data_IF_304959886143
#
_entry.id   IF_304959886143
#
_cell.length_a   1.000
_cell.length_b   1.000
_cell.length_c   1.000
_cell.angle_alpha   90.00
_cell.angle_beta   90.00
_cell.angle_gamma   90.00
#
_symmetry.space_group_name_H-M   'P 1'
#
loop_
_entity.id
_entity.type
_entity.pdbx_description
1 polymer ?
#
# COMPACT_ATOMS: atom_id res chain seq x y z
N UNK A 1 -82.15 37.06 -16.88
CA UNK A 1 -82.39 36.31 -18.03
C UNK A 1 -81.56 35.15 -18.61
N UNK A 2 -82.35 34.13 -19.16
CA UNK A 2 -82.53 33.32 -19.86
C UNK A 2 -81.23 32.34 -19.91
N UNK A 3 -81.43 30.91 -19.11
CA UNK A 3 -81.93 29.98 -19.70
C UNK A 3 -81.41 29.10 -20.68
N UNK A 4 -80.37 28.01 -20.85
CA UNK A 4 -80.78 26.63 -21.47
C UNK A 4 -80.63 25.34 -20.96
N UNK A 5 -81.41 25.23 -20.66
CA UNK A 5 -81.14 23.42 -20.24
C UNK A 5 -80.49 22.37 -21.44
N UNK A 6 -79.87 21.42 -21.20
CA UNK A 6 -79.38 20.31 -22.25
C UNK A 6 -79.03 19.14 -21.14
N UNK A 7 -80.08 18.40 -20.49
CA UNK A 7 -79.80 17.09 -20.42
C UNK A 7 -79.13 16.25 -21.24
N UNK A 8 -77.99 15.62 -20.78
CA UNK A 8 -77.27 13.95 -21.71
C UNK A 8 -76.98 13.17 -21.04
N UNK A 9 -77.62 11.99 -20.68
CA UNK A 9 -77.59 10.42 -19.82
C UNK A 9 -76.17 10.03 -20.44
N UNK A 10 -75.95 9.17 -19.47
CA UNK A 10 -74.97 8.66 -19.65
C UNK A 10 -74.53 7.35 -20.19
N UNK A 11 -73.44 7.32 -21.08
CA UNK A 11 -73.24 5.84 -21.63
C UNK A 11 -72.72 5.09 -20.84
N UNK A 12 -72.86 3.54 -20.38
CA UNK A 12 -72.29 2.82 -19.42
C UNK A 12 -71.67 2.33 -19.89
N UNK A 13 -70.40 2.37 -19.29
CA UNK A 13 -69.37 2.00 -19.30
C UNK A 13 -69.25 0.57 -18.79
N UNK A 14 -69.42 -0.46 -19.79
CA UNK A 14 -68.85 -1.66 -19.32
C UNK A 14 -67.28 -2.14 -18.73
N UNK A 15 -67.44 -2.22 -17.55
CA UNK A 15 -66.09 -2.29 -16.93
C UNK A 15 -66.05 -4.15 -16.91
N UNK A 16 -64.99 -4.48 -17.79
CA UNK A 16 -64.81 -5.73 -17.76
C UNK A 16 -63.76 -5.94 -16.38
N UNK A 17 -64.13 -6.65 -15.67
CA UNK A 17 -62.85 -7.51 -14.56
C UNK A 17 -62.24 -8.28 -15.32
N UNK A 18 -61.10 -7.87 -15.51
CA UNK A 18 -59.49 -9.34 -15.89
C UNK A 18 -59.72 -9.36 -14.47
N UNK A 19 -59.47 -10.40 -14.44
CA UNK A 19 -58.68 -10.99 -12.91
C UNK A 19 -57.13 -10.85 -12.73
N UNK A 20 -56.47 -10.32 -13.02
CA UNK A 20 -54.61 -10.19 -12.72
C UNK A 20 -54.63 -11.18 -11.45
N UNK A 21 -54.47 -12.52 -11.89
CA UNK A 21 -53.86 -13.75 -10.87
C UNK A 21 -52.64 -12.71 -10.33
N UNK A 22 -52.37 -12.73 -9.35
CA UNK A 22 -51.10 -12.86 -8.18
C UNK A 22 -50.37 -13.47 -8.04
N UNK A 23 -49.40 -14.39 -8.90
CA UNK A 23 -48.26 -15.00 -9.04
C UNK A 23 -48.00 -15.18 -7.46
N UNK A 24 -48.08 -15.32 -6.54
CA UNK A 24 -47.52 -15.41 -5.51
C UNK A 24 -46.33 -16.19 -5.87
N UNK A 25 -45.14 -15.43 -6.05
CA UNK A 25 -43.91 -15.78 -6.35
C UNK A 25 -43.07 -16.36 -4.83
N UNK A 26 -42.73 -17.45 -4.43
CA UNK A 26 -42.27 -17.88 -3.60
C UNK A 26 -40.90 -17.24 -2.89
N UNK A 27 -40.78 -16.78 -2.28
CA UNK A 27 -39.62 -15.87 -1.61
C UNK A 27 -39.09 -16.65 -0.79
N UNK A 28 -39.32 -17.53 -0.47
CA UNK A 28 -38.54 -18.75 0.37
C UNK A 28 -37.54 -19.52 0.20
N UNK A 29 -36.23 -18.43 -0.43
CA UNK A 29 -34.99 -19.21 -1.11
C UNK A 29 -33.63 -18.27 -1.38
N UNK A 30 -33.90 -16.89 -0.47
CA UNK A 30 -32.44 -16.32 -0.39
C UNK A 30 -31.71 -16.82 0.81
N UNK A 31 -30.90 -17.79 -0.23
CA UNK A 31 -29.95 -18.12 0.59
C UNK A 31 -29.16 -17.48 0.86
N UNK A 32 -28.85 -16.39 2.39
CA UNK A 32 -27.40 -15.71 2.74
C UNK A 32 -26.46 -16.21 2.16
N UNK A 33 -26.26 -16.06 1.07
CA UNK A 33 -24.81 -16.52 0.27
C UNK A 33 -23.76 -15.51 1.53
N UNK A 34 -23.04 -16.50 2.69
CA UNK A 34 -22.53 -16.01 3.70
C UNK A 34 -21.31 -15.24 2.81
N UNK A 35 -21.57 -13.91 1.84
CA UNK A 35 -20.02 -13.57 1.01
C UNK A 35 -18.89 -13.57 2.28
N UNK A 36 -18.20 -13.96 2.09
CA UNK A 36 -16.58 -14.79 2.93
C UNK A 36 -15.83 -13.32 2.62
N UNK A 37 -15.72 -12.60 3.41
CA UNK A 37 -14.98 -11.26 3.44
C UNK A 37 -14.18 -11.46 2.75
N UNK A 38 -14.10 -10.94 1.79
CA UNK A 38 -13.31 -10.55 0.31
C UNK A 38 -12.11 -9.28 1.27
N UNK A 39 -11.33 -10.50 1.01
CA UNK A 39 -9.75 -9.33 1.63
C UNK A 39 -9.54 -8.02 1.21
N UNK A 40 -10.08 -7.25 -0.09
CA UNK A 40 -10.45 -6.41 -0.50
C UNK A 40 -11.53 -5.27 0.04
N UNK A 41 -12.10 -5.71 0.43
CA UNK A 41 -13.19 -5.23 1.35
C UNK A 41 -12.49 -4.31 2.73
N UNK A 42 -11.53 -4.96 3.21
CA UNK A 42 -10.27 -4.18 4.68
C UNK A 42 -10.20 -2.94 4.13
N UNK A 43 -10.70 -1.67 4.47
CA UNK A 43 -10.63 -0.39 4.56
C UNK A 43 -8.58 -0.35 5.22
N UNK A 44 -7.73 -1.23 5.56
CA UNK A 44 -6.96 -1.33 6.02
C UNK A 44 -6.04 -1.65 4.75
N UNK A 45 -6.23 -3.13 3.95
CA UNK A 45 -6.11 -3.83 2.71
C UNK A 45 -6.37 -2.82 1.52
N UNK A 46 -6.43 -0.92 1.71
CA UNK A 46 -6.99 -0.24 -0.17
C UNK A 46 -5.64 -0.40 -0.44
N UNK A 47 -4.64 0.44 0.49
CA UNK A 47 -3.54 1.07 0.06
C UNK A 47 -2.54 0.62 1.33
N UNK A 48 -0.89 0.76 0.62
CA UNK A 48 0.16 0.31 1.17
C UNK A 48 0.33 0.70 2.84
N UNK A 49 0.67 1.89 2.72
CA UNK A 49 0.49 2.74 3.36
C UNK A 49 -0.27 2.37 4.87
N UNK A 50 -1.72 2.46 4.43
CA UNK A 50 -2.24 1.94 6.06
C UNK A 50 -1.83 0.74 7.15
N UNK A 51 -1.31 -0.21 6.47
CA UNK A 51 -1.30 -1.65 7.44
C UNK A 51 0.38 -1.20 7.58
N UNK A 52 1.13 -0.84 6.99
CA UNK A 52 2.33 -0.46 7.26
C UNK A 52 3.22 0.38 7.81
N UNK A 53 2.38 1.35 8.44
CA UNK A 53 2.31 2.71 8.91
C UNK A 53 2.05 2.32 10.55
N UNK A 54 0.59 1.60 10.40
CA UNK A 54 0.28 1.27 11.27
C UNK A 54 1.05 -0.02 12.30
N UNK A 55 1.54 -0.79 11.54
CA UNK A 55 2.61 -1.67 12.03
C UNK A 55 3.44 -1.17 12.37
N UNK A 56 4.26 -0.61 11.43
CA UNK A 56 5.46 0.09 11.90
C UNK A 56 5.47 0.86 13.13
N UNK A 57 4.57 1.79 13.90
CA UNK A 57 4.39 2.24 14.94
C UNK A 57 4.13 1.45 15.82
N UNK A 58 3.49 0.38 16.10
CA UNK A 58 3.25 -0.53 17.24
C UNK A 58 4.41 -1.09 17.10
N UNK A 59 4.93 -1.59 15.99
CA UNK A 59 6.28 -2.12 16.27
C UNK A 59 7.17 -1.19 16.66
N UNK A 60 7.38 -0.48 16.64
CA UNK A 60 8.65 0.83 17.55
C UNK A 60 8.29 0.62 18.49
N UNK A 61 6.95 0.48 19.15
CA UNK A 61 6.50 0.86 20.40
C UNK A 61 6.98 -0.24 21.37
N UNK A 62 6.80 -1.82 20.72
CA UNK A 62 6.88 -3.11 20.99
C UNK A 62 8.68 -2.75 21.43
N UNK A 63 9.16 -2.89 20.26
CA UNK A 63 10.81 -3.66 20.29
C UNK A 63 11.67 -2.41 21.52
N UNK A 64 10.73 -1.09 21.27
CA UNK A 64 11.31 -0.40 22.77
C UNK A 64 11.10 -0.79 23.97
N UNK A 65 9.67 -1.01 24.04
CA UNK A 65 9.80 -1.83 25.35
C UNK A 65 10.02 -3.00 25.94
N UNK A 66 10.51 -4.18 24.67
CA UNK A 66 11.27 -5.28 24.92
C UNK A 66 12.68 -4.80 25.20
N UNK A 67 13.43 -4.07 24.32
CA UNK A 67 14.44 -3.17 24.60
C UNK A 67 15.02 -2.69 26.25
N UNK A 68 14.16 -1.80 27.09
CA UNK A 68 13.88 -1.83 27.78
C UNK A 68 14.24 -2.78 28.88
N UNK A 69 13.11 -3.41 28.65
CA UNK A 69 12.60 -4.84 29.74
C UNK A 69 13.92 -5.45 29.73
N UNK A 70 14.65 -5.56 28.72
CA UNK A 70 16.32 -6.36 28.85
C UNK A 70 17.20 -5.90 29.67
N UNK A 71 17.22 -4.63 29.24
CA UNK A 71 18.20 -4.03 30.67
C UNK A 71 17.63 -3.91 31.61
N UNK A 72 16.38 -4.02 32.28
CA UNK A 72 16.18 -4.22 33.43
C UNK A 72 16.43 -5.62 34.08
N UNK A 73 16.24 -6.21 33.15
CA UNK A 73 16.22 -7.51 33.37
C UNK A 73 15.18 -8.43 33.69
N UNK A 74 13.89 -7.68 33.35
CA UNK A 74 12.64 -8.44 33.57
C UNK A 74 12.31 -9.37 32.47
N UNK A 75 12.86 -9.68 31.28
CA UNK A 75 13.24 -10.35 30.16
C UNK A 75 14.21 -11.57 29.53
N UNK A 76 14.94 -12.31 28.93
CA UNK A 76 15.46 -13.66 28.53
C UNK A 76 14.99 -13.24 27.25
N UNK A 77 15.36 -12.59 26.44
CA UNK A 77 15.08 -12.94 25.04
C UNK A 77 16.67 -13.12 24.35
N UNK A 78 16.47 -14.57 23.50
CA UNK A 78 17.23 -15.15 22.20
C UNK A 78 17.48 -14.62 21.05
N UNK A 79 17.07 -13.49 20.73
CA UNK A 79 16.83 -13.01 19.43
C UNK A 79 18.11 -13.25 18.34
N UNK A 80 18.07 -13.93 17.33
CA UNK A 80 18.84 -14.04 16.48
C UNK A 80 19.91 -13.12 16.27
N UNK A 81 20.98 -13.44 16.15
CA UNK A 81 22.58 -12.71 16.43
C UNK A 81 22.69 -11.89 17.77
N UNK A 82 21.69 -11.73 18.80
CA UNK A 82 21.61 -11.16 19.89
C UNK A 82 20.91 -10.34 19.89
N UNK A 83 20.74 -9.71 21.11
CA UNK A 83 19.50 -8.33 21.65
C UNK A 83 20.29 -7.04 20.77
N UNK A 84 21.78 -6.74 21.05
CA UNK A 84 21.95 -5.51 20.38
C UNK A 84 22.03 -5.51 18.60
N UNK A 85 22.46 -6.80 17.59
CA UNK A 85 22.13 -7.08 16.70
C UNK A 85 20.64 -6.64 16.32
N UNK A 86 19.57 -7.85 17.22
CA UNK A 86 18.06 -7.33 17.42
C UNK A 86 17.96 -5.97 16.94
N UNK A 87 18.29 -5.42 18.04
CA UNK A 87 17.74 -4.03 17.78
C UNK A 87 18.42 -2.96 16.89
N UNK A 88 19.62 -2.97 16.66
CA UNK A 88 19.86 -2.34 15.23
C UNK A 88 19.72 -2.94 14.02
N UNK A 89 18.78 -4.27 14.08
CA UNK A 89 18.86 -4.34 12.96
C UNK A 89 17.03 -4.07 12.44
N UNK A 90 16.32 -4.39 13.78
CA UNK A 90 15.33 -4.02 13.87
C UNK A 90 14.57 -2.55 13.37
N UNK A 91 15.09 -1.65 13.96
CA UNK A 91 15.65 -0.17 13.98
C UNK A 91 15.64 -0.22 12.35
N UNK A 92 16.61 -0.66 11.70
CA UNK A 92 16.91 -0.25 10.30
C UNK A 92 15.60 -1.12 9.27
N UNK A 93 15.71 -2.49 9.90
CA UNK A 93 15.13 -3.44 8.44
C UNK A 93 13.80 -3.99 9.40
N UNK A 94 13.27 -3.83 10.33
CA UNK A 94 11.75 -3.69 10.76
C UNK A 94 10.97 -2.30 10.55
N UNK A 95 11.36 -1.40 11.51
CA UNK A 95 10.89 -0.57 11.33
C UNK A 95 10.59 0.65 10.38
N UNK A 96 11.95 0.97 9.89
CA UNK A 96 11.88 2.11 9.14
C UNK A 96 11.43 1.34 7.41
N UNK A 97 11.98 0.04 7.26
CA UNK A 97 12.16 -0.86 6.22
C UNK A 97 10.33 -0.32 5.44
N UNK A 98 9.40 -0.94 6.87
CA UNK A 98 8.23 -0.44 6.71
C UNK A 98 7.60 0.39 6.55
N UNK A 99 7.89 1.65 6.70
CA UNK A 99 7.86 2.94 6.87
C UNK A 99 8.08 2.90 5.08
N UNK A 100 9.25 2.95 4.64
CA UNK A 100 9.58 3.19 3.39
C UNK A 100 8.63 2.37 2.31
N UNK A 101 8.37 0.93 2.68
CA UNK A 101 7.80 0.41 1.54
C UNK A 101 6.22 0.83 1.67
N UNK A 102 5.67 1.15 2.92
CA UNK A 102 4.22 1.78 2.77
C UNK A 102 4.17 2.86 2.16
N UNK A 103 5.23 3.72 1.91
CA UNK A 103 5.04 4.79 1.29
C UNK A 103 5.38 4.88 -0.08
N UNK A 104 6.16 3.98 -0.54
CA UNK A 104 6.82 4.19 -1.93
C UNK A 104 5.43 3.20 -2.43
N UNK A 105 4.74 2.15 -2.34
CA UNK A 105 3.98 1.46 -2.75
C UNK A 105 2.70 2.08 -3.00
N UNK A 106 2.84 3.59 -1.86
CA UNK A 106 1.48 3.99 -2.10
C UNK A 106 1.91 5.02 -3.48
N UNK A 107 3.09 5.61 -2.72
CA UNK A 107 3.47 6.92 -3.92
C UNK A 107 3.88 6.63 -5.29
N UNK A 108 4.23 5.26 -5.40
CA UNK A 108 4.11 4.87 -7.19
C UNK A 108 2.97 4.91 -8.04
N UNK A 109 2.06 4.86 -7.11
CA UNK A 109 -0.11 4.11 -7.97
C UNK A 109 -0.03 6.29 -8.62
N UNK A 110 0.35 7.50 -7.78
CA UNK A 110 0.22 8.33 -8.06
C UNK A 110 1.08 8.38 -9.07
N UNK A 111 2.74 7.83 -9.29
CA UNK A 111 4.06 8.49 -10.02
C UNK A 111 3.46 8.24 -11.65
N UNK A 112 2.80 6.72 -11.27
CA UNK A 112 2.67 5.78 -12.76
C UNK A 112 0.73 5.85 -13.23
N UNK A 113 0.18 5.99 -12.27
CA UNK A 113 -1.21 5.91 -12.80
C UNK A 113 -1.52 4.51 -12.81
N UNK A 114 -0.88 3.53 -12.26
CA UNK A 114 -1.03 1.90 -12.07
C UNK A 114 -1.90 1.62 -10.57
N UNK A 115 -2.53 0.92 -10.78
CA UNK A 115 -2.70 0.27 -9.47
C UNK A 115 -1.75 -0.61 -8.40
N UNK A 116 -1.17 -0.20 -7.19
CA UNK A 116 -0.40 -1.60 -6.27
C UNK A 116 -0.52 -2.48 -6.14
N UNK A 117 0.03 -2.94 -4.98
CA UNK A 117 -0.86 -4.17 -3.86
C UNK A 117 -1.67 -3.33 -3.27
N UNK A 118 -2.71 -4.41 -3.64
CA UNK A 118 -4.15 -4.41 -2.85
C UNK A 118 -4.85 -5.87 -2.60
N UNK A 119 -5.65 -6.01 -1.43
CA UNK A 119 -6.10 -6.79 -1.10
C UNK A 119 -5.42 -8.14 -0.47
N UNK A 120 -5.47 -8.99 -0.81
CA UNK A 120 -4.63 -10.45 -0.50
C UNK A 120 -3.07 -10.63 -0.91
N UNK A 121 -2.64 -9.98 -2.09
CA UNK A 121 -1.13 -9.92 -2.04
C UNK A 121 -0.32 -8.70 -1.51
N UNK A 122 -1.52 -7.71 -1.21
CA UNK A 122 -0.76 -6.54 0.05
C UNK A 122 -1.01 -7.39 1.27
N UNK A 123 -1.83 -8.05 1.58
CA UNK A 123 -1.95 -8.93 3.35
C UNK A 123 -0.55 -9.92 2.96
N UNK A 124 -0.61 -10.23 1.66
CA UNK A 124 0.62 -11.51 1.89
C UNK A 124 1.83 -10.74 1.86
N UNK A 125 2.05 -9.50 1.81
CA UNK A 125 3.12 -8.80 2.08
C UNK A 125 3.42 -8.47 3.27
N UNK A 126 2.19 -7.77 3.80
CA UNK A 126 1.99 -7.76 5.69
C UNK A 126 2.48 -9.46 6.51
N UNK A 127 2.28 -10.21 5.80
CA UNK A 127 2.37 -11.43 6.34
C UNK A 127 3.67 -11.65 6.38
N UNK A 128 4.79 -11.17 5.03
CA UNK A 128 6.09 -11.82 5.11
C UNK A 128 6.42 -11.31 5.81
N UNK A 129 6.52 -9.83 6.15
CA UNK A 129 7.18 -8.97 7.43
C UNK A 129 7.20 -8.84 8.28
N UNK A 130 5.59 -9.34 8.89
CA UNK A 130 5.47 -10.14 10.51
C UNK A 130 5.98 -11.39 11.03
N UNK A 131 6.17 -12.26 9.86
CA UNK A 131 6.91 -13.56 10.00
C UNK A 131 8.13 -13.08 10.70
N UNK A 132 8.96 -12.49 9.12
CA UNK A 132 10.18 -11.86 9.31
C UNK A 132 10.34 -10.98 11.33
N UNK A 133 9.87 -10.24 11.52
CA UNK A 133 10.11 -9.65 12.65
C UNK A 133 9.77 -10.79 13.94
N UNK A 134 9.02 -11.80 13.78
CA UNK A 134 8.61 -12.87 14.71
C UNK A 134 10.16 -13.96 14.53
N UNK A 135 10.20 -14.14 13.71
CA UNK A 135 11.21 -15.31 13.42
C UNK A 135 12.74 -14.36 14.37
N UNK A 136 13.18 -12.98 13.77
CA UNK A 136 14.24 -12.41 14.41
C UNK A 136 14.26 -12.58 15.94
N UNK A 137 12.62 -12.46 16.25
CA UNK A 137 12.80 -11.77 18.03
C UNK A 137 12.72 -13.60 18.42
N UNK A 138 12.35 -14.62 17.73
CA UNK A 138 11.94 -15.77 18.36
C UNK A 138 12.63 -16.99 17.17
N UNK A 139 13.82 -17.18 17.23
CA UNK A 139 14.24 -18.28 15.82
C UNK A 139 13.57 -19.35 15.93
N UNK A 140 12.98 -20.25 17.12
CA UNK A 140 12.20 -21.10 17.29
C UNK A 140 13.00 -22.25 17.16
N UNK A 141 14.21 -22.43 17.37
CA UNK A 141 14.95 -23.27 16.99
C UNK A 141 15.57 -23.59 15.55
N UNK A 142 15.09 -22.33 14.16
CA UNK A 142 15.23 -22.56 13.01
C UNK A 142 16.71 -22.36 12.61
N UNK A 143 17.21 -22.95 11.93
CA UNK A 143 18.72 -22.46 11.15
C UNK A 143 19.09 -21.12 10.71
N UNK A 144 20.02 -20.21 11.54
CA UNK A 144 19.78 -18.54 11.00
C UNK A 144 19.66 -18.25 9.84
N UNK A 145 19.87 -18.77 8.93
CA UNK A 145 20.10 -18.77 7.34
C UNK A 145 18.42 -18.79 7.24
N UNK A 146 17.89 -19.76 7.85
CA UNK A 146 16.39 -19.55 7.11
C UNK A 146 15.68 -18.07 7.57
N UNK A 147 16.15 -17.94 8.93
CA UNK A 147 15.67 -16.58 9.80
C UNK A 147 16.45 -15.47 8.18
N UNK A 148 17.24 -15.53 8.27
CA UNK A 148 17.66 -14.55 7.75
C UNK A 148 16.97 -14.25 5.68
N UNK A 149 16.86 -15.83 4.94
CA UNK A 149 15.73 -15.36 4.30
C UNK A 149 14.41 -15.11 4.22
N UNK A 150 14.04 -15.82 4.97
CA UNK A 150 12.23 -14.94 4.98
C UNK A 150 12.72 -13.50 5.62
N UNK A 151 13.25 -12.62 6.56
CA UNK A 151 13.59 -11.23 6.23
C UNK A 151 14.53 -10.74 5.01
N UNK A 152 15.28 -11.36 4.48
CA UNK A 152 15.60 -10.57 3.28
C UNK A 152 14.48 -10.47 2.09
N UNK A 153 13.74 -11.54 1.90
CA UNK A 153 12.58 -11.91 1.08
C UNK A 153 12.12 -10.58 0.86
N UNK A 154 11.70 -9.88 1.85
CA UNK A 154 10.78 -8.29 2.18
C UNK A 154 10.88 -7.67 1.05
N UNK A 155 12.31 -7.14 1.22
CA UNK A 155 12.69 -6.02 0.62
C UNK A 155 12.74 -6.22 -1.33
N UNK A 156 13.25 -7.06 -1.95
CA UNK A 156 12.85 -7.56 -3.04
C UNK A 156 11.64 -7.42 -3.72
N UNK A 157 10.81 -8.26 -2.45
CA UNK A 157 9.51 -7.80 -3.99
C UNK A 157 8.88 -6.79 -3.45
N UNK A 158 9.66 -5.81 -2.41
CA UNK A 158 8.79 -4.39 -2.81
C UNK A 158 9.52 -3.77 -3.66
N UNK A 159 10.81 -3.96 -4.21
CA UNK A 159 11.51 -3.80 -5.22
C UNK A 159 10.99 -4.10 -6.20
N UNK A 160 10.69 -5.69 -6.99
CA UNK A 160 10.54 -6.31 -7.74
C UNK A 160 8.75 -5.51 -8.53
N UNK A 161 7.84 -5.01 -6.94
CA UNK A 161 6.53 -4.40 -7.07
C UNK A 161 6.55 -3.33 -7.99
N UNK A 162 7.59 -2.37 -7.36
CA UNK A 162 8.10 -1.14 -7.79
C UNK A 162 8.54 -1.08 -9.22
N UNK A 163 9.53 -1.96 -9.57
CA UNK A 163 9.99 -2.21 -10.96
C UNK A 163 8.97 -2.48 -12.06
N UNK A 164 7.99 -2.94 -11.53
CA UNK A 164 7.16 -3.78 -12.82
C UNK A 164 6.03 -2.47 -12.53
N UNK A 165 5.72 -1.68 -12.26
CA UNK A 165 5.23 -1.01 -12.57
C UNK A 165 5.72 0.54 -12.86
N UNK A 166 6.98 0.69 -12.76
CA UNK A 166 7.73 1.77 -13.43
C UNK A 166 7.87 1.54 -14.83
N UNK A 167 8.25 0.20 -15.08
CA UNK A 167 9.21 -0.23 -16.29
C UNK A 167 7.71 -0.25 -17.28
N UNK A 168 6.41 -0.93 -16.49
CA UNK A 168 5.04 -0.73 -17.60
C UNK A 168 4.52 1.06 -17.51
N UNK A 169 4.77 1.51 -16.75
CA UNK A 169 4.45 2.99 -16.69
C UNK A 169 5.03 3.82 -17.80
N UNK A 170 6.40 3.43 -18.11
CA UNK A 170 7.49 4.15 -18.61
C UNK A 170 7.87 5.21 -17.70
N UNK A 171 7.90 5.39 -16.76
CA UNK A 171 8.47 6.36 -15.90
C UNK A 171 10.06 6.17 -15.56
N UNK A 172 10.50 6.44 -16.54
CA UNK A 172 11.95 5.91 -15.78
C UNK A 172 12.38 6.63 -14.85
N UNK A 173 12.45 7.96 -14.50
CA UNK A 173 12.82 8.83 -13.33
C UNK A 173 12.48 8.17 -11.94
N UNK A 174 11.55 7.24 -11.77
CA UNK A 174 11.59 6.82 -10.85
C UNK A 174 12.11 5.34 -10.32
N UNK A 175 12.97 4.99 -11.32
CA UNK A 175 13.58 3.95 -11.04
C UNK A 175 14.64 4.16 -10.15
N UNK A 176 15.44 5.22 -9.82
CA UNK A 176 16.62 6.35 -8.77
C UNK A 176 15.94 5.04 -7.08
N UNK A 177 14.66 4.84 -7.08
CA UNK A 177 14.23 4.20 -6.03
C UNK A 177 15.50 2.59 -6.28
N UNK A 178 15.25 1.92 -7.14
CA UNK A 178 15.33 0.55 -7.73
C UNK A 178 16.91 0.41 -7.04
N UNK A 179 18.02 1.47 -7.27
CA UNK A 179 19.77 1.01 -6.55
C UNK A 179 19.18 1.20 -5.20
N UNK A 180 18.50 2.09 -4.48
CA UNK A 180 18.25 2.44 -2.84
C UNK A 180 18.06 1.11 -2.07
N UNK A 181 16.82 0.49 -2.70
CA UNK A 181 15.89 -0.59 -2.72
C UNK A 181 16.92 -1.43 -2.75
N UNK A 182 18.00 -1.74 -3.49
CA UNK A 182 19.03 -2.96 -4.30
C UNK A 182 20.09 -2.53 -3.16
N UNK A 183 20.34 -1.45 -2.69
CA UNK A 183 21.95 -1.39 -1.40
C UNK A 183 21.26 -1.42 -0.32
N UNK A 184 19.91 -1.77 -0.30
CA UNK A 184 19.53 -1.65 1.36
C UNK A 184 19.45 -3.45 1.62
N UNK A 185 18.88 -4.12 0.71
CA UNK A 185 18.94 -5.28 0.58
C UNK A 185 20.48 -5.99 0.25
N UNK A 186 20.96 -5.31 -0.02
CA UNK A 186 22.58 -5.29 -0.01
C UNK A 186 23.02 -5.18 1.37
N UNK A 187 22.88 -4.44 2.52
CA UNK A 187 23.26 -4.19 3.38
C UNK A 187 22.67 -5.17 4.51
N UNK A 188 21.38 -5.13 4.38
CA UNK A 188 20.65 -6.00 5.03
C UNK A 188 21.41 -8.15 4.82
N UNK A 189 21.79 -7.96 3.97
CA UNK A 189 22.26 -8.87 3.60
C UNK A 189 23.40 -9.14 4.59
N UNK A 190 24.35 -8.29 4.31
CA UNK A 190 26.02 -8.07 5.04
C UNK A 190 25.96 -7.79 6.79
N UNK A 191 24.40 -7.77 7.40
CA UNK A 191 24.43 -7.40 8.45
C UNK A 191 24.00 -9.15 8.96
N UNK A 192 23.31 -10.08 7.98
CA UNK A 192 23.21 -11.38 8.35
C UNK A 192 24.47 -12.17 8.38
N UNK A 193 24.80 -12.02 6.73
CA UNK A 193 26.37 -12.70 7.03
C UNK A 193 27.44 -12.40 8.08
N UNK A 194 27.65 -11.23 8.41
CA UNK A 194 28.49 -11.35 9.97
C UNK A 194 27.73 -11.66 11.17
N UNK A 195 26.73 -12.17 10.92
CA UNK A 195 25.92 -12.96 12.21
C UNK A 195 26.47 -14.39 12.16
N UNK A 196 25.95 -14.53 10.70
CA UNK A 196 25.95 -16.23 10.30
C UNK A 196 27.63 -16.61 10.48
N UNK A 197 28.53 -15.89 10.10
CA UNK A 197 30.12 -15.91 9.85
C UNK A 197 30.83 -16.12 11.02
N UNK A 198 30.19 -15.11 11.92
CA UNK A 198 30.55 -14.77 13.33
C UNK A 198 31.87 -13.13 12.79
N UNK A 199 31.61 -12.99 11.78
CA UNK A 199 32.80 -11.30 10.92
C UNK A 199 31.92 -10.24 11.65
N UNK A 200 31.93 -10.32 13.06
CA UNK A 200 31.49 -9.24 13.73
C UNK A 200 31.53 -7.65 12.85
N UNK A 201 32.76 -7.40 12.09
CA UNK A 201 33.07 -6.57 11.32
C UNK A 201 32.56 -5.90 10.28
N UNK A 202 31.74 -6.76 9.45
CA UNK A 202 30.62 -6.51 8.41
C UNK A 202 29.11 -5.69 9.07
N UNK A 203 28.82 -6.36 10.13
CA UNK A 203 27.86 -5.42 10.94
C UNK A 203 27.39 -4.04 10.70
N UNK A 204 28.80 -3.77 11.28
CA UNK A 204 28.79 -2.15 11.78
C UNK A 204 28.42 -1.11 10.48
N UNK A 205 29.96 -1.35 9.25
CA UNK A 205 29.85 -0.75 8.27
C UNK A 205 28.23 -0.68 7.26
N UNK A 206 27.84 -2.33 7.36
CA UNK A 206 26.07 -2.52 6.55
C UNK A 206 25.03 -1.80 7.67
N UNK A 207 25.09 -1.49 8.21
CA UNK A 207 24.25 -0.55 9.48
C UNK A 207 24.89 0.85 9.04
N UNK A 208 25.93 1.35 9.13
CA UNK A 208 26.16 2.72 8.72
C UNK A 208 25.01 3.17 7.27
N UNK A 209 25.93 1.93 6.31
CA UNK A 209 25.39 2.08 4.87
C UNK A 209 23.91 2.20 4.95
N UNK A 210 23.24 1.49 5.76
CA UNK A 210 21.48 1.42 5.73
C UNK A 210 21.06 2.44 6.28
N UNK A 211 21.50 3.16 7.32
CA UNK A 211 21.56 4.75 8.13
C UNK A 211 21.87 5.35 6.86
N UNK A 212 22.47 5.65 6.01
CA UNK A 212 22.47 6.42 4.93
C UNK A 212 21.25 6.46 4.08
N UNK A 213 21.47 5.44 3.50
CA UNK A 213 20.19 4.84 2.44
C UNK A 213 18.87 5.44 2.83
N UNK A 214 18.67 5.04 4.35
CA UNK A 214 17.54 5.80 4.62
C UNK A 214 17.38 7.27 4.81
N UNK A 215 18.34 7.87 5.21
CA UNK A 215 18.27 9.29 5.06
C UNK A 215 18.45 10.24 3.43
N UNK A 216 19.15 9.22 2.79
CA UNK A 216 19.03 9.78 1.01
C UNK A 216 17.57 9.65 0.57
N UNK A 217 16.81 8.39 1.07
CA UNK A 217 15.24 8.23 0.48
C UNK A 217 14.40 9.35 0.93
N UNK A 218 15.04 9.65 2.88
CA UNK A 218 14.08 10.67 2.88
C UNK A 218 14.11 12.12 2.35
N UNK A 219 15.41 12.32 2.52
CA UNK A 219 15.99 13.54 1.33
C UNK A 219 15.24 13.82 0.32
N UNK A 220 15.15 12.19 -0.52
CA UNK A 220 14.57 12.47 -1.71
C UNK A 220 13.65 12.73 -2.04
N UNK A 221 12.43 11.93 -1.37
CA UNK A 221 11.09 11.83 -1.09
C UNK A 221 10.45 13.15 -0.09
N UNK A 222 11.28 13.50 0.84
CA UNK A 222 11.04 15.08 1.41
C UNK A 222 10.84 15.88 0.11
N UNK A 223 12.32 16.07 -0.60
CA UNK A 223 11.88 17.27 -1.29
C UNK A 223 11.16 16.94 -2.92
N UNK A 224 10.28 16.27 -3.38
CA UNK A 224 9.43 15.56 -4.07
C UNK A 224 7.85 15.92 -3.46
N UNK A 225 8.12 15.65 -2.14
CA UNK A 225 6.30 15.88 -1.34
C UNK A 225 6.22 17.25 -0.90
N UNK A 226 7.33 17.70 -0.36
CA UNK A 226 7.47 18.76 -0.05
C UNK A 226 7.05 20.40 -1.76
N UNK A 227 8.02 20.21 -2.58
CA UNK A 227 7.73 20.59 -3.85
C UNK A 227 6.25 20.57 -4.08
N UNK A 228 5.51 19.17 -4.24
CA UNK A 228 3.77 18.91 -4.84
C UNK A 228 2.91 19.83 -4.19
N UNK A 229 3.32 19.50 -2.40
CA UNK A 229 2.55 20.21 -1.64
C UNK A 229 2.57 21.96 -2.03
N UNK A 230 3.83 22.40 -1.85
CA UNK A 230 3.73 23.65 -2.97
C UNK A 230 3.17 24.10 -3.40
N UNK A 231 3.33 23.40 -4.79
CA UNK A 231 3.13 23.84 -6.23
C UNK A 231 1.72 23.42 -6.05
N UNK A 232 0.99 22.72 -5.32
CA UNK A 232 -0.86 22.83 -5.01
C UNK A 232 -0.98 24.08 -4.39
N UNK A 233 -0.61 24.18 -3.50
CA UNK A 233 -1.24 25.40 -2.33
C UNK A 233 -0.91 26.87 -3.13
N UNK A 234 0.13 27.07 -3.71
CA UNK A 234 0.34 28.46 -4.58
C UNK A 234 -0.66 28.21 -6.21
N UNK A 235 -1.42 26.90 -6.37
CA UNK A 235 -1.71 27.12 -7.72
C UNK A 235 -1.32 27.16 -8.64
N UNK A 236 0.14 26.36 -8.81
CA UNK A 236 1.00 25.89 -10.01
C UNK A 236 0.97 24.86 -10.32
N UNK A 237 -0.66 24.57 -10.58
CA UNK A 237 -0.86 23.01 -11.64
C UNK A 237 -0.85 23.39 -12.97
N UNK A 238 0.21 22.67 -13.21
CA UNK A 238 0.58 22.71 -14.73
C UNK A 238 -0.48 23.22 -15.39
N UNK A 239 -0.40 24.23 -16.26
CA UNK A 239 -1.08 24.89 -17.10
C UNK A 239 -1.63 23.39 -18.22
N UNK A 240 -2.66 23.20 -18.73
CA UNK A 240 -2.89 22.12 -19.90
C UNK A 240 -1.81 22.70 -20.55
N UNK A 241 -1.29 21.55 -21.69
CA UNK A 241 -1.09 22.08 -22.45
C UNK A 241 -1.67 22.56 -23.57
N UNK A 242 -1.29 23.97 -23.76
CA UNK A 242 -1.37 24.81 -25.04
C UNK A 242 -2.18 24.05 -26.34
N UNK A 243 -3.10 23.88 -26.63
CA UNK A 243 -3.98 23.21 -27.65
C UNK A 243 -3.15 23.81 -29.13
N UNK A 244 -2.53 22.38 -29.61
CA UNK A 244 -1.94 22.51 -30.54
C UNK A 244 -2.72 23.22 -31.59
N UNK A 245 -2.04 23.51 -32.83
CA UNK A 245 -2.81 24.70 -33.63
C UNK A 245 -3.70 23.35 -34.56
N UNK A 246 -3.30 22.33 -34.65
CA UNK A 246 -4.19 21.09 -35.20
C UNK A 246 -5.47 20.50 -34.70
N UNK A 247 -5.91 21.11 -33.56
CA UNK A 247 -7.29 21.13 -32.69
C UNK A 247 -8.48 22.38 -32.82
N UNK A 248 -7.68 23.09 -33.70
CA UNK A 248 -8.47 24.56 -33.71
C UNK A 248 -9.25 23.86 -35.64
N UNK A 249 -10.20 23.28 -35.21
CA UNK A 249 -11.08 22.73 -36.85
C UNK A 249 -11.25 23.75 -37.54
N UNK A 250 -11.41 23.73 -39.16
CA UNK A 250 -11.30 24.89 -39.90
C UNK A 250 -12.74 25.62 -39.20
N UNK A 251 -12.63 26.84 -38.86
CA UNK A 251 -13.32 28.02 -38.74
C UNK A 251 -14.24 28.13 -40.06
N UNK A 252 -16.36 27.49 -39.76
CA UNK A 252 -16.31 28.09 -40.90
C UNK A 252 -16.81 29.52 -40.76
N UNK A 253 -16.19 29.81 -42.20
CA UNK A 253 -16.95 31.12 -42.50
C UNK A 253 -17.99 31.67 -43.26
N UNK A 254 -18.67 31.69 -42.51
CA UNK A 254 -20.00 32.20 -43.04
C UNK A 254 -20.13 33.28 -43.81
N UNK A 255 -20.34 33.40 -45.24
CA UNK A 255 -20.26 34.09 -46.20
C UNK A 255 -21.88 34.66 -45.86
N UNK A 256 -21.74 36.03 -45.86
CA UNK A 256 -22.83 37.50 -45.76
C UNK A 256 -22.73 37.44 -47.14
#
# INVERSE_FOLDING_TARGET
LDTCHGSREPVGAQWHHSSVSYGYRDMSSSRTSQTAFAPTQLAVARLAFRPFFLLAALFSILSLVVWFAFWHGDILLRPQGGLMFWHQHEMLFGFAVAVVAGFLLTAVQNWTGLPSLKGGPLLGLVALWLAARVLMAFPMGLPGWLVAAVDLAFLPVVAAVMASLVIRARRWRNLIFLPALGLRTLANLLMHLGVLSGEAELIRPAAHLAVLLITLLMVVVGGRVIAMFTANRLGLTRKPPIPTLAQRGPGRFSKT
#
